data_IF_215796833282
#
_entry.id   IF_215796833282
#
_cell.length_a   1.000
_cell.length_b   1.000
_cell.length_c   1.000
_cell.angle_alpha   90.00
_cell.angle_beta   90.00
_cell.angle_gamma   90.00
#
_symmetry.space_group_name_H-M   'P 1'
#
loop_
_entity.id
_entity.type
_entity.pdbx_description
1 polymer ?
#
# COMPACT_ATOMS: atom_id res chain seq x y z
N UNK A 1 -62.73 -67.90 -3.89
CA UNK A 1 -62.98 -68.52 -5.61
C UNK A 1 -62.26 -68.69 -6.04
N UNK A 2 -61.47 -70.24 -5.73
CA UNK A 2 -60.68 -70.98 -6.72
C UNK A 2 -59.40 -70.09 -7.25
N UNK A 3 -58.31 -70.41 -7.39
CA UNK A 3 -57.35 -71.61 -7.31
C UNK A 3 -56.06 -71.78 -7.77
N UNK A 4 -55.05 -72.86 -7.13
CA UNK A 4 -54.08 -73.10 -7.53
C UNK A 4 -52.75 -72.26 -8.53
N UNK A 5 -51.22 -72.39 -8.54
CA UNK A 5 -50.45 -73.88 -8.38
C UNK A 5 -48.94 -74.07 -8.22
N UNK A 6 -48.29 -74.22 -7.82
CA UNK A 6 -46.74 -74.50 -7.70
C UNK A 6 -46.23 -74.44 -8.80
N UNK A 7 -44.79 -74.29 -8.72
CA UNK A 7 -43.37 -74.34 -9.30
C UNK A 7 -42.73 -73.50 -10.05
N UNK A 8 -41.54 -72.92 -10.03
CA UNK A 8 -40.39 -73.73 -11.18
C UNK A 8 -39.27 -72.02 -11.18
N UNK A 9 -38.36 -72.80 -10.55
CA UNK A 9 -36.85 -72.50 -11.08
C UNK A 9 -36.56 -72.23 -12.56
N UNK A 10 -35.88 -71.25 -12.91
CA UNK A 10 -34.94 -71.14 -14.42
C UNK A 10 -34.27 -70.20 -14.13
N UNK A 11 -32.90 -70.65 -14.05
CA UNK A 11 -31.57 -70.23 -14.41
C UNK A 11 -31.76 -69.79 -15.87
N UNK A 12 -31.14 -68.32 -16.22
CA UNK A 12 -30.74 -68.34 -17.52
C UNK A 12 -29.45 -67.26 -17.37
N UNK A 13 -28.15 -67.62 -17.13
CA UNK A 13 -27.08 -67.23 -17.99
C UNK A 13 -27.02 -66.32 -18.91
N UNK A 14 -26.87 -65.26 -19.23
CA UNK A 14 -26.64 -63.85 -20.14
C UNK A 14 -25.80 -63.23 -20.04
N UNK A 15 -24.50 -63.46 -20.39
CA UNK A 15 -23.38 -62.84 -20.23
C UNK A 15 -23.41 -61.98 -21.83
N UNK A 16 -23.40 -60.40 -21.75
CA UNK A 16 -23.61 -59.43 -22.74
C UNK A 16 -22.52 -58.29 -22.34
N UNK A 17 -21.27 -58.52 -22.76
CA UNK A 17 -19.69 -57.63 -23.10
C UNK A 17 -19.93 -56.15 -23.50
N UNK A 18 -19.18 -55.47 -23.40
CA UNK A 18 -18.31 -54.00 -24.03
C UNK A 18 -19.55 -52.90 -24.13
N UNK A 19 -19.37 -51.74 -23.65
CA UNK A 19 -18.27 -51.28 -23.64
C UNK A 19 -18.28 -50.12 -22.79
N UNK A 20 -17.13 -49.09 -22.46
CA UNK A 20 -16.74 -47.45 -22.16
C UNK A 20 -17.49 -46.62 -20.87
N UNK A 21 -17.38 -45.60 -20.17
CA UNK A 21 -16.29 -45.11 -19.79
C UNK A 21 -16.93 -44.15 -18.68
N UNK A 22 -16.63 -43.52 -18.02
CA UNK A 22 -16.19 -42.71 -17.08
C UNK A 22 -16.18 -42.40 -15.82
N UNK A 23 -14.47 -42.42 -15.68
CA UNK A 23 -14.20 -42.16 -14.10
C UNK A 23 -14.20 -41.06 -13.36
N UNK A 24 -14.96 -40.30 -12.64
CA UNK A 24 -14.86 -39.62 -11.86
C UNK A 24 -14.72 -39.97 -10.18
N UNK A 25 -14.02 -40.56 -9.42
CA UNK A 25 -13.41 -40.70 -7.99
C UNK A 25 -12.39 -40.06 -7.64
N UNK A 26 -11.69 -39.34 -7.07
CA UNK A 26 -10.38 -38.26 -6.26
C UNK A 26 -10.20 -37.38 -7.07
N UNK A 27 -10.24 -36.02 -6.68
CA UNK A 27 -9.51 -34.96 -7.39
C UNK A 27 -9.61 -34.17 -5.66
N UNK A 28 -9.51 -34.97 -4.44
CA UNK A 28 -8.96 -33.84 -3.57
C UNK A 28 -8.07 -34.77 -2.55
N UNK A 29 -6.90 -35.29 -2.99
CA UNK A 29 -5.54 -35.33 -1.63
C UNK A 29 -4.43 -35.62 -2.86
N UNK A 30 -3.70 -34.21 -3.39
CA UNK A 30 -2.63 -34.19 -3.59
C UNK A 30 -1.89 -33.03 -3.60
N UNK A 31 -1.58 -32.60 -2.19
CA UNK A 31 -1.30 -31.31 -2.07
C UNK A 31 0.14 -31.66 -1.35
N UNK A 32 0.73 -31.81 -2.26
CA UNK A 32 1.87 -32.11 -1.82
C UNK A 32 2.80 -31.16 -0.90
N UNK A 33 4.13 -31.81 -0.29
CA UNK A 33 4.76 -31.04 0.85
C UNK A 33 5.58 -29.72 0.43
N UNK A 34 5.95 -29.72 -1.21
CA UNK A 34 6.53 -29.04 -1.50
C UNK A 34 5.76 -27.93 -2.09
N UNK A 35 4.30 -28.08 -2.49
CA UNK A 35 3.45 -27.20 -2.72
C UNK A 35 2.77 -26.20 -1.04
N UNK A 36 2.70 -26.87 -0.56
CA UNK A 36 2.79 -26.56 0.80
C UNK A 36 3.80 -25.45 1.16
N UNK A 37 5.26 -25.87 1.39
CA UNK A 37 6.08 -25.29 1.42
C UNK A 37 6.15 -24.03 0.94
N UNK A 38 5.92 -24.29 -0.69
CA UNK A 38 6.06 -23.21 -1.57
C UNK A 38 4.41 -22.41 -1.16
N UNK A 39 3.29 -22.51 -1.20
CA UNK A 39 2.63 -21.53 -0.45
C UNK A 39 2.72 -20.65 0.66
N UNK A 40 3.19 -21.27 1.41
CA UNK A 40 3.57 -20.81 2.87
C UNK A 40 4.51 -19.34 2.98
N UNK A 41 5.59 -20.41 2.02
CA UNK A 41 6.91 -19.23 1.37
C UNK A 41 6.04 -17.97 0.97
N UNK A 42 5.26 -18.20 0.21
CA UNK A 42 4.78 -16.87 -0.87
C UNK A 42 3.46 -16.47 -0.08
N UNK A 43 2.83 -16.95 1.01
CA UNK A 43 2.58 -16.20 1.57
C UNK A 43 3.44 -15.10 2.73
N UNK A 44 4.27 -15.65 3.13
CA UNK A 44 5.02 -14.93 4.12
C UNK A 44 6.22 -13.93 3.44
N UNK A 45 6.50 -13.58 1.95
CA UNK A 45 6.51 -12.87 1.14
C UNK A 45 5.92 -11.62 0.51
N UNK A 46 4.75 -12.11 0.63
CA UNK A 46 3.38 -10.81 0.54
C UNK A 46 3.31 -10.19 1.87
N UNK A 47 3.49 -11.05 3.15
CA UNK A 47 2.88 -10.10 4.17
C UNK A 47 4.21 -8.68 3.96
N UNK A 48 5.32 -9.60 4.03
CA UNK A 48 6.43 -9.27 3.76
C UNK A 48 6.47 -7.40 2.91
N UNK A 49 5.86 -7.85 1.81
CA UNK A 49 5.61 -6.90 0.91
C UNK A 49 4.64 -5.99 1.46
N UNK A 50 3.30 -6.73 1.50
CA UNK A 50 2.22 -5.58 2.59
C UNK A 50 2.97 -4.64 3.42
N UNK A 51 3.59 -5.06 4.75
CA UNK A 51 4.15 -4.72 5.64
C UNK A 51 5.27 -3.43 5.39
N UNK A 52 5.94 -3.94 4.64
CA UNK A 52 7.33 -2.62 4.56
C UNK A 52 7.29 -2.12 2.87
N UNK A 53 6.19 -2.70 1.93
CA UNK A 53 6.61 -1.96 0.46
C UNK A 53 5.49 -1.15 0.45
N UNK A 54 4.02 -1.84 0.52
CA UNK A 54 2.74 -1.20 0.22
C UNK A 54 2.63 -0.07 0.30
N UNK A 55 3.01 0.26 1.99
CA UNK A 55 2.80 1.76 2.59
C UNK A 55 3.05 3.01 1.42
N UNK A 56 4.16 2.70 0.55
CA UNK A 56 4.36 3.20 -0.62
C UNK A 56 3.95 2.73 -2.23
N UNK A 57 4.24 1.13 -2.54
CA UNK A 57 4.14 1.21 -3.59
C UNK A 57 2.74 0.27 -3.88
N UNK A 58 1.76 0.49 -2.69
CA UNK A 58 1.22 -0.99 -3.01
C UNK A 58 -0.03 -0.27 -4.66
N UNK A 59 -0.87 -1.01 -4.74
CA UNK A 59 -1.62 -1.15 -6.21
C UNK A 59 -3.31 -0.25 -5.78
N UNK A 60 -3.20 -0.52 -4.65
CA UNK A 60 -4.86 0.76 -4.12
C UNK A 60 -4.09 2.09 -4.50
N UNK A 61 -4.80 2.82 -5.38
CA UNK A 61 -4.80 4.22 -5.22
C UNK A 61 -4.87 5.16 -6.59
N UNK A 62 -5.58 6.14 -7.11
CA UNK A 62 -5.18 6.90 -8.40
C UNK A 62 -4.47 7.38 -8.26
N UNK A 63 -3.57 7.46 -9.91
CA UNK A 63 -2.29 8.09 -10.06
C UNK A 63 -1.49 9.23 -9.52
N UNK A 64 -2.58 10.34 -9.35
CA UNK A 64 -1.80 11.54 -8.95
C UNK A 64 -1.54 11.33 -7.27
N UNK A 65 -1.89 10.39 -6.36
CA UNK A 65 -1.79 10.74 -5.23
C UNK A 65 -1.27 9.35 -4.55
N UNK A 66 -0.26 9.13 -5.34
CA UNK A 66 1.05 7.83 -5.27
C UNK A 66 2.46 8.50 -4.50
N UNK A 67 3.19 7.76 -3.89
CA UNK A 67 4.49 8.56 -3.45
C UNK A 67 5.07 7.66 -4.22
N UNK A 68 4.99 6.64 -4.77
CA UNK A 68 6.28 5.72 -5.40
C UNK A 68 5.51 4.82 -6.42
N UNK A 69 6.14 4.39 -7.55
CA UNK A 69 5.64 3.51 -8.25
C UNK A 69 4.83 2.12 -8.33
N UNK A 70 4.33 1.80 -8.80
CA UNK A 70 3.37 0.35 -8.59
C UNK A 70 4.19 -0.79 -8.42
N UNK A 71 4.13 -1.81 -7.68
CA UNK A 71 5.13 -2.52 -7.69
C UNK A 71 4.77 -3.59 -8.96
N UNK A 72 4.12 -3.68 -9.80
CA UNK A 72 3.73 -4.02 -11.21
C UNK A 72 4.68 -3.29 -12.13
N UNK A 73 5.38 -1.91 -11.88
CA UNK A 73 5.68 -0.81 -12.73
C UNK A 73 7.32 -1.64 -12.54
N UNK A 74 7.87 -1.84 -11.32
CA UNK A 74 8.80 -2.32 -10.90
C UNK A 74 8.99 -3.49 -11.32
N UNK A 75 8.80 -4.49 -11.22
CA UNK A 75 8.46 -5.81 -11.68
C UNK A 75 8.81 -5.63 -12.92
N UNK A 76 8.04 -4.81 -14.15
CA UNK A 76 8.34 -4.76 -15.45
C UNK A 76 9.36 -3.94 -15.79
N UNK A 77 9.85 -3.12 -14.92
CA UNK A 77 11.45 -2.44 -15.40
C UNK A 77 12.65 -3.28 -15.08
N UNK A 78 12.56 -4.13 -13.74
CA UNK A 78 13.56 -5.01 -13.39
C UNK A 78 13.36 -6.19 -14.04
N UNK A 79 12.57 -6.67 -14.53
CA UNK A 79 12.27 -8.39 -15.55
C UNK A 79 11.88 -8.07 -16.93
N UNK A 80 12.94 -8.75 -17.76
CA UNK A 80 12.36 -8.83 -19.02
C UNK A 80 13.01 -10.33 -19.32
N UNK A 81 12.73 -10.91 -20.45
CA UNK A 81 12.52 -12.53 -21.19
C UNK A 81 14.08 -13.15 -20.63
N UNK A 82 15.32 -12.26 -20.28
CA UNK A 82 16.53 -12.82 -20.14
C UNK A 82 16.60 -12.43 -18.41
N UNK A 83 15.86 -12.04 -17.90
CA UNK A 83 16.53 -11.59 -16.52
C UNK A 83 16.36 -13.01 -16.20
N UNK A 84 17.36 -13.51 -14.81
CA UNK A 84 17.22 -14.35 -14.38
C UNK A 84 16.45 -14.06 -13.20
N UNK A 85 16.19 -15.23 -11.95
CA UNK A 85 15.65 -15.07 -10.80
C UNK A 85 17.29 -14.05 -9.96
N UNK A 86 18.14 -14.42 -9.98
CA UNK A 86 19.12 -14.08 -9.28
C UNK A 86 19.77 -12.53 -9.55
N UNK A 87 19.85 -12.54 -10.78
CA UNK A 87 20.08 -11.19 -11.20
C UNK A 87 18.99 -9.80 -11.00
N UNK A 88 17.84 -10.89 -10.84
CA UNK A 88 16.21 -9.44 -10.28
C UNK A 88 16.84 -9.39 -8.87
N UNK A 89 17.33 -10.42 -8.05
CA UNK A 89 16.81 -10.13 -6.63
C UNK A 89 18.17 -9.27 -6.30
N UNK A 90 19.43 -9.18 -7.24
CA UNK A 90 20.50 -8.44 -6.66
C UNK A 90 19.92 -6.89 -7.51
N UNK A 91 19.75 -6.84 -8.14
CA UNK A 91 19.38 -5.65 -8.99
C UNK A 91 18.47 -4.86 -7.82
N UNK A 92 17.15 -5.51 -7.60
CA UNK A 92 16.45 -5.31 -6.18
C UNK A 92 17.03 -4.76 -4.81
N UNK A 93 17.92 -5.54 -4.38
CA UNK A 93 18.67 -5.41 -3.44
C UNK A 93 19.62 -4.34 -3.50
N UNK A 94 20.10 -4.03 -4.51
CA UNK A 94 21.50 -3.12 -4.42
C UNK A 94 20.80 -1.76 -4.64
N UNK A 95 19.09 -1.83 -5.27
CA UNK A 95 18.93 -0.47 -5.27
C UNK A 95 17.96 0.09 -4.08
N UNK A 96 17.48 -0.74 -3.42
CA UNK A 96 16.69 -0.64 -1.85
C UNK A 96 17.48 -0.86 -1.00
N UNK A 97 18.78 -0.87 -0.83
CA UNK A 97 19.73 -1.03 -0.07
C UNK A 97 20.46 0.50 -0.02
N UNK A 98 21.12 1.00 -1.32
CA UNK A 98 21.74 1.80 -1.65
C UNK A 98 21.34 2.48 -2.99
N UNK A 99 19.71 2.99 -2.93
CA UNK A 99 19.42 4.25 -4.18
C UNK A 99 20.33 5.11 -4.03
N UNK A 100 20.31 5.43 -5.57
CA UNK A 100 21.90 6.60 -5.57
C UNK A 100 21.04 7.26 -7.15
N UNK A 101 21.33 8.46 -7.92
CA UNK A 101 20.79 8.93 -8.93
C UNK A 101 21.28 8.13 -10.00
N UNK A 102 22.63 7.20 -9.61
CA UNK A 102 23.27 6.83 -10.74
C UNK A 102 22.90 5.45 -11.02
N UNK A 103 22.19 5.16 -10.08
CA UNK A 103 21.20 3.49 -10.05
C UNK A 103 19.66 3.37 -10.08
N UNK A 104 19.28 4.33 -10.42
CA UNK A 104 18.02 4.49 -10.68
C UNK A 104 17.88 3.66 -11.90
N UNK A 105 17.01 2.70 -11.99
CA UNK A 105 16.65 1.40 -13.48
C UNK A 105 15.08 2.34 -13.73
N UNK A 106 14.47 2.79 -13.38
CA UNK A 106 12.98 4.08 -13.55
C UNK A 106 13.75 5.24 -13.57
N UNK A 107 14.11 6.03 -14.32
CA UNK A 107 14.49 7.55 -14.70
C UNK A 107 12.75 8.31 -14.24
N UNK A 108 11.79 7.88 -15.22
CA UNK A 108 10.99 8.68 -15.17
C UNK A 108 9.96 8.75 -13.57
N UNK A 109 10.27 7.44 -12.94
CA UNK A 109 9.92 7.40 -11.54
C UNK A 109 10.41 8.04 -10.42
N UNK A 110 12.14 8.28 -10.87
CA UNK A 110 12.39 9.53 -9.86
C UNK A 110 12.61 10.90 -10.37
N UNK A 111 12.08 11.10 -11.64
CA UNK A 111 11.87 12.55 -11.83
C UNK A 111 10.61 13.13 -11.12
N UNK A 112 9.12 12.04 -11.05
CA UNK A 112 8.31 12.06 -10.10
C UNK A 112 8.25 11.95 -9.06
N UNK A 113 8.65 11.40 -7.99
CA UNK A 113 8.77 10.85 -6.71
C UNK A 113 10.18 11.03 -5.67
N UNK A 114 11.40 11.40 -6.84
CA UNK A 114 12.25 11.52 -6.11
C UNK A 114 12.79 10.11 -5.93
N UNK A 115 14.21 10.21 -5.41
CA UNK A 115 15.09 8.93 -4.54
C UNK A 115 14.50 8.13 -3.75
N UNK A 116 14.33 6.90 -3.55
CA UNK A 116 13.81 5.88 -2.84
C UNK A 116 14.37 6.13 -1.74
N UNK A 117 13.51 6.70 -0.43
CA UNK A 117 15.22 6.10 0.92
C UNK A 117 15.74 5.01 0.87
N UNK A 118 16.95 5.04 1.30
CA UNK A 118 17.65 3.86 2.14
C UNK A 118 16.88 2.63 2.75
N UNK A 119 16.70 1.78 2.09
CA UNK A 119 15.80 0.55 3.50
C UNK A 119 16.73 -0.91 3.80
N UNK A 120 17.39 -0.54 5.36
CA UNK A 120 17.81 -1.84 5.48
C UNK A 120 17.29 -2.85 5.95
N UNK A 121 17.21 -4.37 4.99
CA UNK A 121 16.34 -4.82 5.44
C UNK A 121 16.89 -5.94 5.47
N UNK A 122 16.62 -7.05 6.14
CA UNK A 122 17.43 -8.42 6.22
C UNK A 122 17.54 -8.88 4.55
N UNK A 123 18.75 -9.32 4.44
CA UNK A 123 19.17 -10.19 2.96
C UNK A 123 18.39 -11.33 2.79
N UNK A 124 17.70 -12.15 4.09
CA UNK A 124 16.61 -13.18 3.37
C UNK A 124 15.16 -12.65 3.34
N UNK A 125 14.53 -11.65 3.82
CA UNK A 125 13.40 -11.02 3.48
C UNK A 125 13.59 -10.47 2.07
N UNK A 126 15.03 -9.87 1.37
CA UNK A 126 14.53 -8.93 -0.04
C UNK A 126 14.86 -10.34 -0.91
N UNK A 127 15.42 -11.81 -0.45
CA UNK A 127 15.30 -12.44 -1.26
C UNK A 127 13.60 -13.02 -1.10
N UNK A 128 12.95 -13.06 -0.57
CA UNK A 128 11.92 -13.61 -0.33
C UNK A 128 10.84 -12.96 -1.40
N UNK A 129 10.79 -11.87 -0.91
CA UNK A 129 10.12 -10.20 -1.40
C UNK A 129 10.43 -10.51 -2.84
N UNK A 130 11.70 -10.49 -3.39
CA UNK A 130 11.95 -10.50 -4.93
C UNK A 130 11.70 -12.03 -5.74
N UNK A 131 11.93 -13.08 -5.05
CA UNK A 131 11.42 -13.99 -5.68
C UNK A 131 9.63 -14.44 -5.39
N UNK A 132 8.91 -13.98 -4.66
CA UNK A 132 7.67 -13.50 -5.02
C UNK A 132 7.47 -12.80 -5.98
N UNK A 133 7.91 -11.13 -5.98
CA UNK A 133 7.90 -10.32 -7.05
C UNK A 133 7.69 -10.66 -8.65
N UNK A 134 8.86 -11.44 -8.72
CA UNK A 134 9.63 -12.41 -9.51
C UNK A 134 8.45 -13.46 -10.42
N UNK A 135 8.01 -14.30 -9.81
CA UNK A 135 7.11 -15.23 -10.02
C UNK A 135 5.68 -15.47 -10.21
N UNK A 136 4.98 -14.37 -9.43
CA UNK A 136 3.73 -14.20 -8.91
C UNK A 136 3.42 -12.69 -9.82
N UNK A 137 2.30 -12.78 -9.82
CA UNK A 137 1.32 -11.75 -10.56
C UNK A 137 1.09 -10.87 -9.86
N UNK A 138 0.89 -9.40 -10.17
CA UNK A 138 1.01 -8.19 -9.00
C UNK A 138 -0.14 -7.25 -9.34
N UNK A 139 -1.25 -7.45 -8.39
CA UNK A 139 -2.38 -6.83 -9.10
C UNK A 139 -1.82 -5.37 -9.70
N UNK A 140 -2.42 -4.95 -10.66
CA UNK A 140 -2.23 -3.54 -11.75
C UNK A 140 -3.60 -3.01 -11.17
N UNK A 141 -2.73 -1.51 -10.91
CA UNK A 141 -3.99 0.09 -11.10
C UNK A 141 -4.78 -0.39 -12.54
N UNK A 142 -6.45 0.39 -12.03
CA UNK A 142 -6.90 0.46 -13.56
C UNK A 142 -6.38 0.84 -14.59
N UNK A 143 -5.34 2.59 -13.93
CA UNK A 143 -4.99 3.27 -15.21
C UNK A 143 -3.37 2.96 -15.25
N UNK A 144 -3.19 1.75 -14.75
CA UNK A 144 -1.81 1.42 -15.24
C UNK A 144 -1.48 0.88 -16.60
N UNK A 145 -2.55 0.31 -17.22
CA UNK A 145 -2.39 -0.09 -19.12
C UNK A 145 -2.39 0.83 -19.64
N UNK A 146 -2.77 1.77 -19.45
CA UNK A 146 -3.17 3.03 -20.49
C UNK A 146 -1.94 3.71 -20.07
N UNK A 147 -1.43 4.12 -18.94
CA UNK A 147 0.21 5.17 -18.67
C UNK A 147 1.05 4.12 -19.40
N UNK A 148 1.18 3.19 -18.93
CA UNK A 148 2.30 2.35 -19.29
C UNK A 148 2.54 2.64 -20.89
N UNK A 149 1.53 2.35 -21.26
CA UNK A 149 1.93 2.37 -22.87
C UNK A 149 2.24 3.67 -23.84
N UNK A 150 1.70 4.89 -22.98
CA UNK A 150 1.94 6.43 -23.10
C UNK A 150 3.67 6.14 -22.74
N UNK A 151 3.94 6.20 -21.97
CA UNK A 151 4.98 5.86 -21.03
C UNK A 151 6.62 5.41 -22.74
N UNK A 152 6.20 4.41 -23.01
CA UNK A 152 6.47 3.42 -23.93
C UNK A 152 6.72 4.28 -24.96
N UNK A 153 6.08 5.21 -25.64
CA UNK A 153 5.70 5.44 -26.85
C UNK A 153 6.85 7.08 -26.97
N UNK A 154 6.57 7.60 -25.86
CA UNK A 154 6.93 9.02 -25.59
C UNK A 154 8.63 8.54 -25.35
N UNK A 155 9.04 7.38 -25.34
CA UNK A 155 11.03 7.38 -24.95
C UNK A 155 12.02 8.64 -25.67
N UNK A 156 11.48 9.35 -26.51
CA UNK A 156 12.47 10.11 -27.81
C UNK A 156 11.66 11.42 -27.18
N UNK A 157 11.09 11.83 -26.57
CA UNK A 157 10.63 13.71 -26.27
C UNK A 157 11.43 13.99 -24.94
N UNK A 158 12.14 14.96 -24.99
CA UNK A 158 12.44 15.63 -23.73
C UNK A 158 11.15 16.43 -23.41
N UNK A 159 10.69 15.88 -22.19
CA UNK A 159 9.96 16.84 -21.52
C UNK A 159 9.92 17.82 -20.94
N UNK A 160 9.15 19.11 -21.55
CA UNK A 160 8.66 20.28 -20.86
C UNK A 160 8.44 20.28 -19.72
N UNK A 161 8.38 21.18 -18.45
CA UNK A 161 7.81 20.66 -17.53
C UNK A 161 6.36 21.15 -17.77
N UNK A 162 5.46 19.72 -17.24
CA UNK A 162 3.70 19.64 -17.33
C UNK A 162 3.53 20.90 -16.65
N UNK A 163 2.52 21.82 -16.84
CA UNK A 163 1.75 22.73 -15.85
C UNK A 163 0.71 21.92 -15.47
N UNK A 164 1.28 21.44 -14.08
CA UNK A 164 0.35 21.19 -12.96
C UNK A 164 -0.51 22.08 -12.60
N UNK A 165 -1.89 21.34 -12.61
CA UNK A 165 -3.13 22.13 -12.04
C UNK A 165 -3.08 22.53 -10.67
N UNK A 166 -3.67 23.32 -10.22
CA UNK A 166 -3.77 23.66 -8.62
C UNK A 166 -3.52 22.57 -7.19
N UNK A 167 -4.69 21.66 -7.80
CA UNK A 167 -5.01 20.57 -6.88
C UNK A 167 -3.66 19.59 -6.87
N UNK A 168 -3.02 18.98 -8.41
CA UNK A 168 -1.59 18.57 -8.48
C UNK A 168 -0.38 18.74 -7.90
N UNK A 169 -0.87 20.41 -8.06
CA UNK A 169 0.61 20.91 -7.40
C UNK A 169 0.66 20.71 -6.00
N UNK A 170 -0.95 21.50 -4.97
CA UNK A 170 -0.62 20.99 -3.99
C UNK A 170 -0.55 19.51 -3.61
N UNK A 171 -0.93 18.51 -4.27
CA UNK A 171 -0.65 17.26 -4.14
C UNK A 171 0.82 16.66 -4.33
N UNK A 172 1.31 17.39 -4.72
CA UNK A 172 2.76 16.68 -4.97
C UNK A 172 3.92 18.06 -3.51
N UNK A 173 3.21 18.71 -3.33
CA UNK A 173 3.70 19.58 -2.14
C UNK A 173 3.71 18.52 -0.72
N UNK A 174 2.03 18.10 -0.47
CA UNK A 174 1.48 17.39 0.63
C UNK A 174 2.19 16.01 0.61
N UNK A 175 3.00 15.42 -1.18
CA UNK A 175 3.50 13.84 -1.20
C UNK A 175 4.88 14.69 -0.56
N UNK A 176 5.71 15.45 -0.85
CA UNK A 176 7.13 15.70 -0.35
C UNK A 176 7.29 15.85 0.96
N UNK A 177 5.96 16.36 1.55
CA UNK A 177 6.04 16.94 3.20
C UNK A 177 5.88 15.30 4.07
N UNK A 178 4.98 14.38 3.21
CA UNK A 178 4.45 13.02 3.41
C UNK A 178 5.85 12.10 3.83
N UNK A 179 6.92 12.30 2.50
CA UNK A 179 7.91 11.71 2.02
C UNK A 179 9.01 11.79 3.14
N UNK A 180 9.09 13.62 3.43
CA UNK A 180 10.00 13.36 4.99
C UNK A 180 9.52 12.98 6.03
N UNK A 181 8.33 13.69 6.62
CA UNK A 181 7.95 12.59 7.78
C UNK A 181 7.62 11.14 8.01
N UNK A 182 7.48 10.21 6.85
CA UNK A 182 7.49 8.97 6.66
C UNK A 182 8.50 8.56 6.40
N UNK A 183 9.91 8.87 5.71
CA UNK A 183 11.46 8.19 6.23
C UNK A 183 12.13 8.44 7.76
N UNK A 184 11.62 9.63 8.43
CA UNK A 184 11.86 9.98 9.76
C UNK A 184 11.14 8.99 10.04
N UNK A 185 9.63 8.63 10.57
CA UNK A 185 8.96 7.69 11.11
C UNK A 185 9.34 6.02 10.92
N UNK A 186 9.98 6.12 9.56
CA UNK A 186 10.32 4.85 9.21
C UNK A 186 11.63 4.31 9.94
N UNK A 187 12.36 5.62 9.91
CA UNK A 187 13.90 5.48 11.07
C UNK A 187 13.81 5.38 11.95
N UNK A 188 12.24 5.97 13.13
CA UNK A 188 12.76 5.54 14.16
C UNK A 188 12.13 4.32 14.72
N UNK A 189 11.04 4.22 13.75
CA UNK A 189 10.25 2.55 14.10
C UNK A 189 11.31 0.87 13.77
N UNK A 190 12.08 1.33 12.73
CA UNK A 190 13.30 0.43 12.60
C UNK A 190 14.54 0.55 13.78
N UNK A 191 14.89 1.60 14.48
CA UNK A 191 15.79 2.17 15.32
C UNK A 191 15.08 1.37 16.43
N UNK A 192 14.33 1.53 17.02
CA UNK A 192 13.56 1.29 18.28
C UNK A 192 11.95 0.71 18.47
N UNK A 193 11.61 0.70 17.23
CA UNK A 193 9.84 0.15 17.19
C UNK A 193 9.37 1.32 17.61
N UNK A 194 7.50 1.22 17.48
CA UNK A 194 6.49 1.72 17.54
C UNK A 194 6.62 2.85 19.04
N UNK A 195 7.14 2.26 20.07
CA UNK A 195 7.36 3.03 21.19
C UNK A 195 8.22 4.17 21.06
N UNK A 196 9.40 4.33 20.38
CA UNK A 196 9.94 5.58 19.94
C UNK A 196 9.44 5.60 19.13
N UNK A 197 8.82 5.54 18.30
CA UNK A 197 8.53 6.29 16.80
C UNK A 197 7.47 7.08 17.29
N UNK A 198 6.59 7.24 18.45
CA UNK A 198 5.55 7.87 19.17
C UNK A 198 6.45 9.33 19.47
N UNK A 199 7.67 8.84 20.36
CA UNK A 199 8.20 9.69 20.86
C UNK A 199 8.70 11.17 19.91
N UNK A 200 9.27 10.13 18.98
CA UNK A 200 9.85 10.97 17.46
C UNK A 200 8.72 11.90 16.83
N UNK A 201 7.53 11.32 16.91
CA UNK A 201 6.19 12.02 16.12
C UNK A 201 5.52 13.70 17.54
N UNK A 202 6.09 12.98 18.77
CA UNK A 202 5.65 14.27 19.64
C UNK A 202 6.63 15.24 19.61
N UNK A 203 8.05 15.01 19.28
CA UNK A 203 9.59 15.90 19.47
C UNK A 203 9.00 16.39 18.09
N UNK A 204 9.47 15.81 16.87
CA UNK A 204 10.23 16.07 15.62
C UNK A 204 8.96 16.31 14.27
N UNK A 205 7.68 15.57 15.02
CA UNK A 205 7.19 15.48 13.68
C UNK A 205 6.33 17.25 13.12
N UNK A 206 6.08 18.19 14.01
CA UNK A 206 5.39 19.43 13.68
C UNK A 206 6.67 20.47 12.99
N UNK A 207 8.27 19.93 13.32
CA UNK A 207 9.18 20.55 13.23
C UNK A 207 9.52 20.14 11.66
N UNK A 208 9.25 19.12 11.52
CA UNK A 208 10.02 18.72 9.99
C UNK A 208 8.39 19.06 9.26
N UNK A 209 7.23 19.28 9.55
CA UNK A 209 6.32 19.88 8.48
C UNK A 209 6.39 21.03 8.48
N UNK A 210 6.90 22.29 9.63
CA UNK A 210 7.22 23.49 9.05
C UNK A 210 8.29 24.11 8.56
N UNK A 211 9.51 22.87 8.65
CA UNK A 211 10.84 22.79 7.70
C UNK A 211 10.47 22.78 6.37
N UNK A 212 9.83 22.13 5.74
CA UNK A 212 9.22 21.49 4.65
C UNK A 212 7.99 22.54 4.00
N UNK A 213 7.59 22.98 4.79
CA UNK A 213 6.53 24.32 4.43
C UNK A 213 7.27 25.65 4.23
N UNK A 214 8.30 25.94 4.75
CA UNK A 214 9.31 26.89 4.39
C UNK A 214 10.19 26.57 3.04
N UNK A 215 10.90 25.42 3.41
CA UNK A 215 11.37 24.67 1.85
C UNK A 215 10.97 24.59 0.40
N UNK A 216 9.40 24.28 1.01
CA UNK A 216 8.31 24.59 -0.37
C UNK A 216 7.73 25.63 -0.71
N UNK A 217 7.97 26.51 0.31
CA UNK A 217 7.29 27.67 -0.02
C UNK A 217 5.48 27.92 0.01
N UNK A 218 4.87 26.77 1.12
CA UNK A 218 3.96 26.82 0.97
C UNK A 218 3.37 26.35 2.51
N UNK A 219 2.15 26.83 3.13
CA UNK A 219 1.71 26.65 4.32
C UNK A 219 1.34 24.98 4.40
N UNK A 220 1.80 24.14 5.15
CA UNK A 220 1.37 22.24 4.66
C UNK A 220 1.35 22.14 6.25
N UNK A 221 -0.11 21.91 6.70
CA UNK A 221 0.13 21.18 8.02
C UNK A 221 -1.23 19.79 8.09
N UNK A 222 -1.29 18.84 9.00
CA UNK A 222 -2.41 17.73 9.19
C UNK A 222 -2.88 18.47 9.92
N UNK A 223 -4.57 17.65 9.44
CA UNK A 223 -5.37 18.03 10.90
C UNK A 223 -6.49 16.97 10.75
N UNK A 224 -6.91 16.44 11.56
CA UNK A 224 -7.94 15.20 11.99
C UNK A 224 -9.33 15.41 13.15
N UNK A 225 -10.41 15.16 12.76
CA UNK A 225 -11.17 15.38 13.73
C UNK A 225 -11.38 14.22 15.25
N UNK A 226 -10.06 13.53 14.92
CA UNK A 226 -9.58 12.42 16.17
C UNK A 226 -8.18 12.52 16.08
N UNK A 227 -7.78 13.74 16.44
CA UNK A 227 -6.25 13.95 16.78
C UNK A 227 -5.63 13.53 18.09
N UNK A 228 -4.43 13.07 17.87
CA UNK A 228 -3.79 12.53 18.51
C UNK A 228 -2.82 13.89 19.29
N UNK A 229 -2.23 14.58 18.84
CA UNK A 229 -1.94 16.13 19.33
C UNK A 229 -2.62 17.39 18.99
N UNK A 230 -3.23 17.98 20.29
CA UNK A 230 -4.54 18.83 20.20
C UNK A 230 -4.78 19.77 18.71
N UNK A 231 -3.21 20.42 18.92
CA UNK A 231 -3.17 21.16 17.85
C UNK A 231 -2.87 20.93 16.10
N UNK A 232 -3.29 19.61 15.98
CA UNK A 232 -3.70 19.21 14.79
C UNK A 232 -5.53 19.03 14.72
N UNK A 233 -6.19 19.71 15.61
CA UNK A 233 -7.70 19.01 15.80
C UNK A 233 -8.27 20.05 14.39
N UNK A 234 -9.24 19.61 13.52
CA UNK A 234 -9.70 19.84 12.32
C UNK A 234 -10.74 21.17 12.55
N UNK A 235 -10.36 22.54 11.91
CA UNK A 235 -11.55 23.39 12.05
C UNK A 235 -12.79 23.35 11.41
N UNK A 236 -13.74 24.01 11.18
CA UNK A 236 -15.10 23.72 11.13
C UNK A 236 -15.46 23.22 9.50
N UNK A 237 -14.18 23.57 8.32
CA UNK A 237 -14.41 23.51 7.26
C UNK A 237 -13.47 22.31 6.64
N UNK A 238 -12.72 22.46 7.36
CA UNK A 238 -11.84 20.85 7.34
C UNK A 238 -12.66 19.85 7.85
N UNK A 239 -13.29 19.59 8.99
CA UNK A 239 -14.23 18.72 9.22
C UNK A 239 -15.30 18.62 8.10
N UNK A 240 -16.12 19.44 7.57
CA UNK A 240 -16.90 18.94 6.49
C UNK A 240 -15.72 18.55 5.95
N UNK A 241 -14.94 18.58 5.34
CA UNK A 241 -14.07 17.79 4.05
C UNK A 241 -13.49 16.54 4.60
N UNK A 242 -13.59 16.29 5.87
CA UNK A 242 -13.62 14.90 6.61
C UNK A 242 -14.74 14.16 6.63
N UNK A 243 -15.56 14.88 7.18
CA UNK A 243 -17.15 14.02 6.70
C UNK A 243 -17.11 13.57 5.52
N UNK A 244 -17.11 14.64 4.16
CA UNK A 244 -17.08 14.56 3.40
C UNK A 244 -16.49 13.05 2.69
N UNK A 245 -15.46 12.96 2.99
CA UNK A 245 -14.41 11.62 2.66
C UNK A 245 -14.79 10.53 3.41
N UNK A 246 -15.64 10.80 4.40
CA UNK A 246 -15.57 9.46 5.34
C UNK A 246 -17.00 8.52 4.85
N UNK A 247 -17.93 9.89 4.43
CA UNK A 247 -19.12 8.94 3.66
C UNK A 247 -18.83 8.24 2.20
N UNK A 248 -18.09 9.29 1.44
CA UNK A 248 -17.48 8.93 0.36
C UNK A 248 -16.93 7.21 0.27
N UNK A 249 -15.99 7.43 1.19
CA UNK A 249 -14.89 5.86 1.80
C UNK A 249 -16.84 4.69 1.97
N UNK A 250 -17.64 5.27 2.86
CA UNK A 250 -18.52 4.04 3.34
C UNK A 250 -19.58 3.55 2.16
N UNK A 251 -19.59 4.70 1.47
CA UNK A 251 -20.09 4.42 -0.06
C UNK A 251 -19.48 2.99 -1.03
N UNK A 252 -18.35 2.92 -0.44
CA UNK A 252 -17.09 2.04 -1.21
C UNK A 252 -16.58 3.14 -2.53
N UNK A 253 -16.35 3.98 -2.39
CA UNK A 253 -15.86 5.12 -3.47
C UNK A 253 -14.71 5.46 -2.95
N UNK A 254 -13.74 5.50 -4.14
CA UNK A 254 -12.66 6.15 -4.21
C UNK A 254 -12.06 7.49 -3.44
N UNK A 255 -11.50 8.08 -2.47
CA UNK A 255 -11.50 9.74 -2.03
C UNK A 255 -10.30 10.22 -2.99
N UNK A 256 -10.45 11.27 -3.34
CA UNK A 256 -8.99 12.02 -3.92
C UNK A 256 -8.93 13.72 -3.52
N UNK A 257 -8.18 13.88 -3.67
CA UNK A 257 -8.20 15.70 -3.00
C UNK A 257 -8.86 16.16 -3.25
N UNK A 258 -9.29 17.47 -3.09
CA UNK A 258 -10.35 18.70 -3.28
C UNK A 258 -9.41 20.06 -2.70
N UNK A 259 -9.91 20.73 -4.03
CA UNK A 259 -9.52 21.74 -3.63
C UNK A 259 -10.33 23.14 -3.27
N UNK A 260 -10.36 23.86 -2.42
CA UNK A 260 -11.08 25.37 -1.89
C UNK A 260 -10.43 26.96 -2.50
N UNK A 261 -10.78 27.41 -3.34
CA UNK A 261 -10.23 28.79 -3.14
C UNK A 261 -10.89 30.19 -2.29
N UNK A 262 -9.68 30.59 -2.32
CA UNK A 262 -10.12 32.04 -1.55
C UNK A 262 -9.57 33.01 -2.21
N UNK A 263 -9.99 34.38 -1.93
CA UNK A 263 -9.22 35.60 -2.53
C UNK A 263 -8.27 35.53 -2.88
N UNK A 264 -7.34 35.15 -1.80
CA UNK A 264 -5.42 35.64 -1.70
C UNK A 264 -4.67 34.00 -1.97
N UNK A 265 -5.80 32.95 -1.69
CA UNK A 265 -5.31 32.09 -1.70
C UNK A 265 -6.09 30.36 -2.67
N UNK A 266 -5.01 29.31 -2.77
CA UNK A 266 -5.50 27.86 -3.14
C UNK A 266 -5.63 26.90 -2.31
N UNK A 267 -6.42 26.48 -1.46
CA UNK A 267 -6.20 25.79 -0.53
C UNK A 267 -6.33 24.23 -0.98
N UNK A 268 -5.55 23.22 -1.48
CA UNK A 268 -5.31 21.81 -1.30
C UNK A 268 -5.72 20.51 -0.09
N UNK A 269 -6.33 20.00 0.27
CA UNK A 269 -7.13 19.12 1.46
C UNK A 269 -6.94 17.12 0.36
N UNK A 270 -6.02 16.89 1.00
CA UNK A 270 -5.65 15.69 0.74
C UNK A 270 -5.95 14.30 1.97
N UNK A 271 -6.35 13.26 1.65
CA UNK A 271 -6.78 12.40 2.08
C UNK A 271 -5.49 11.22 3.01
N UNK A 272 -5.44 11.25 4.33
CA UNK A 272 -4.23 10.28 4.92
C UNK A 272 -5.35 9.19 5.37
N UNK A 273 -5.03 8.10 4.49
CA UNK A 273 -5.89 6.64 4.73
C UNK A 273 -4.96 5.53 5.86
N UNK A 274 -5.48 4.90 6.68
CA UNK A 274 -4.29 4.24 7.79
C UNK A 274 -4.11 2.97 6.56
N UNK A 275 -2.87 2.14 6.54
CA UNK A 275 -2.75 0.83 6.47
C UNK A 275 -2.01 0.26 7.65
N UNK A 276 -1.62 -0.85 7.53
CA UNK A 276 -1.00 -2.07 8.49
C UNK A 276 -0.43 -1.12 9.39
N UNK A 277 0.88 -0.63 8.94
CA UNK A 277 2.17 0.02 9.84
C UNK A 277 1.28 1.16 10.99
N UNK A 278 0.15 1.88 10.31
CA UNK A 278 -0.70 3.14 10.95
C UNK A 278 -1.20 2.31 12.31
N UNK A 279 -1.38 1.22 12.23
CA UNK A 279 -2.01 0.65 13.66
C UNK A 279 -1.36 -0.29 14.69
N UNK A 280 -0.36 -0.24 14.30
CA UNK A 280 0.82 -0.04 16.04
C UNK A 280 0.71 0.85 16.81
N UNK A 281 0.17 2.05 16.33
CA UNK A 281 0.16 3.00 17.00
C UNK A 281 -1.36 3.94 17.24
N UNK A 282 -2.66 3.51 15.65
CA UNK A 282 -4.08 4.17 15.78
C UNK A 282 -4.49 2.87 15.83
N UNK A 283 -4.49 1.91 15.92
CA UNK A 283 -5.25 0.85 16.51
C UNK A 283 -6.21 0.52 17.12
N UNK A 284 -6.68 -0.47 17.58
CA UNK A 284 -7.23 -1.00 18.67
C UNK A 284 -6.50 -0.93 19.86
N UNK A 285 -6.32 -0.63 20.75
CA UNK A 285 -5.79 -0.54 21.98
C UNK A 285 -5.54 -1.70 22.56
N UNK A 286 -4.32 -2.58 22.98
CA UNK A 286 -4.35 -3.60 23.80
C UNK A 286 -4.46 -4.86 22.65
N UNK A 287 -4.97 -4.50 21.40
CA UNK A 287 -4.55 -5.97 20.26
C UNK A 287 -3.71 -5.40 19.32
N UNK A 288 -3.52 -4.55 19.09
CA UNK A 288 -3.21 -3.84 17.39
C UNK A 288 -1.88 -2.68 18.06
N UNK A 289 -1.90 -2.09 19.31
CA UNK A 289 -1.05 -1.42 20.04
C UNK A 289 -0.84 -2.34 20.95
N UNK A 290 0.75 -2.14 20.92
CA UNK A 290 0.96 -2.73 22.23
C UNK A 290 1.09 -1.72 23.62
N UNK A 291 1.45 -2.61 24.76
CA UNK A 291 0.64 -2.28 25.69
C UNK A 291 2.02 -0.83 26.18
N UNK A 292 3.14 -1.42 25.98
CA UNK A 292 3.94 -0.40 26.15
C UNK A 292 4.12 0.81 25.27
N UNK A 293 3.41 1.13 23.91
CA UNK A 293 3.18 1.78 23.27
C UNK A 293 2.20 2.57 23.70
N UNK A 294 1.31 1.90 23.59
CA UNK A 294 -0.10 2.52 24.59
C UNK A 294 0.03 3.71 25.96
N UNK A 295 0.88 2.68 26.76
CA UNK A 295 1.25 3.75 27.74
C UNK A 295 2.06 5.00 27.40
N UNK A 296 3.08 4.91 26.62
CA UNK A 296 4.39 6.17 26.35
C UNK A 296 3.05 6.88 25.02
N UNK A 297 2.11 6.43 24.63
CA UNK A 297 1.14 7.07 23.82
C UNK A 297 0.44 8.21 25.46
N UNK A 298 -0.15 7.47 25.99
CA UNK A 298 -0.88 7.71 27.12
C UNK A 298 0.05 9.37 27.82
N UNK A 299 1.27 8.61 27.92
CA UNK A 299 1.77 9.84 28.74
C UNK A 299 2.43 10.93 28.08
N UNK A 300 2.43 10.84 26.67
CA UNK A 300 3.00 12.48 26.05
C UNK A 300 1.80 12.81 25.58
N UNK A 301 0.54 12.60 24.96
CA UNK A 301 -0.88 12.91 24.81
C UNK A 301 -1.79 12.13 25.35
N UNK A 302 -1.94 13.10 26.50
CA UNK A 302 -2.98 12.63 27.61
C UNK A 302 -4.56 12.80 27.63
N UNK A 303 -4.80 13.90 26.22
CA UNK A 303 -5.93 14.10 25.65
C UNK A 303 -6.20 13.02 23.92
N UNK A 304 -5.45 12.24 23.91
CA UNK A 304 -5.44 11.32 22.40
C UNK A 304 -6.67 11.08 22.56
N UNK A 305 -6.94 10.96 20.71
CA UNK A 305 -8.49 10.62 20.83
C UNK A 305 -7.87 9.28 19.33
N UNK A 306 -6.19 9.56 19.10
CA UNK A 306 -6.07 8.85 17.40
C UNK A 306 -5.99 7.40 17.73
N UNK A 307 -6.76 6.47 17.91
CA UNK A 307 -6.88 4.98 18.29
C UNK A 307 -7.80 4.52 18.01
N UNK A 308 -8.14 3.29 17.83
CA UNK A 308 -9.07 2.50 17.35
C UNK A 308 -9.65 1.99 15.68
N UNK A 309 -8.49 2.41 15.10
CA UNK A 309 -8.64 2.67 13.53
C UNK A 309 -8.86 1.16 12.93
N UNK A 310 -9.37 0.68 11.80
CA UNK A 310 -8.91 0.41 10.92
C UNK A 310 -8.24 0.22 9.25
N UNK A 311 -7.52 -0.54 9.12
CA UNK A 311 -7.27 -0.29 7.74
C UNK A 311 -8.19 0.29 6.61
N UNK A 312 -7.62 1.46 5.73
CA UNK A 312 -8.10 1.80 5.33
C UNK A 312 -9.14 2.91 5.59
N UNK A 313 -8.96 3.30 6.65
CA UNK A 313 -9.97 4.27 7.52
C UNK A 313 -9.08 5.85 7.37
N UNK A 314 -9.87 6.57 7.52
CA UNK A 314 -9.75 8.01 7.23
C UNK A 314 -9.33 8.78 8.46
N UNK A 315 -7.54 8.38 8.78
CA UNK A 315 -6.66 8.86 10.23
C UNK A 315 -7.03 10.72 10.15
N UNK A 316 -7.20 11.42 9.05
CA UNK A 316 -7.29 12.95 8.88
C UNK A 316 -6.84 13.57 7.20
N UNK A 317 -6.73 14.78 7.15
CA UNK A 317 -6.16 14.87 5.99
C UNK A 317 -5.00 15.65 5.81
N UNK A 318 -4.33 16.24 5.06
CA UNK A 318 -3.13 17.35 4.62
C UNK A 318 -4.08 18.56 4.12
N UNK A 319 -3.87 19.79 4.57
CA UNK A 319 -3.95 21.01 4.10
C UNK A 319 -2.86 21.65 3.86
N UNK A 320 -3.13 21.77 2.82
CA UNK A 320 -2.10 22.53 1.34
C UNK A 320 -2.19 23.89 1.30
N UNK A 321 -1.78 25.24 1.61
CA UNK A 321 -2.27 26.13 1.51
C UNK A 321 -1.09 26.86 0.48
N UNK A 322 -1.60 27.22 -1.39
CA UNK A 322 -0.36 27.67 -1.99
C UNK A 322 -0.94 29.45 -2.17
N UNK A 323 -0.42 30.12 -2.12
CA UNK A 323 -0.26 31.60 -2.83
C UNK A 323 -0.58 31.69 -3.77
N UNK A 324 -1.52 32.53 -4.59
CA UNK A 324 -1.36 32.71 -5.78
C UNK A 324 -0.22 33.44 -6.23
#
# INVERSE_FOLDING_TARGET
MKIFVWSAAILFLGAFTNSCESNNENKLTDLTSDSLLESQTAMKALDLMQSKCFACHGSDGHLENRIAPPMIAIKKHYKNEHTTLEQFTNDIKSFVNNPTEENVKMTGAFKRFGLMPKMNFPEEELNLISAYLYHNEIKEPAWFKEHYKKEQSNKSATEEPAILTPLENGLQLALKAKKILGKNLMGAINKQGSTYAVEFCNLKANYLIDSMSNALNAHIKRVSDKPRNANAQANAKEAVIIQQFKNTLKEGKAITGVLAETENSKIGYYPILTNQMCLQCHGVPNTQIEDKTLRKINTLYPTDKAVGYGINELRGIWVVEMAQ
#
